data_IF_424110765128
#
_entry.id   IF_424110765128
#
_cell.length_a   1.000
_cell.length_b   1.000
_cell.length_c   1.000
_cell.angle_alpha   90.00
_cell.angle_beta   90.00
_cell.angle_gamma   90.00
#
_symmetry.space_group_name_H-M   'P 1'
#
loop_
_entity.id
_entity.type
_entity.pdbx_description
1 polymer ?
#
# COMPACT_ATOMS: atom_id res chain seq x y z
N UNK A 1 -18.88 -70.96 -13.29
CA UNK A 1 -19.42 -69.60 -14.47
C UNK A 1 -18.57 -68.59 -13.93
N UNK A 2 -18.41 -68.20 -14.66
CA UNK A 2 -17.81 -66.57 -14.76
C UNK A 2 -17.69 -65.22 -13.59
N UNK A 3 -16.94 -64.40 -13.49
CA UNK A 3 -15.66 -63.99 -14.58
C UNK A 3 -15.01 -62.67 -13.79
N UNK A 4 -13.83 -62.28 -13.64
CA UNK A 4 -13.34 -61.31 -13.95
C UNK A 4 -13.60 -59.98 -13.02
N UNK A 5 -13.18 -59.58 -12.28
CA UNK A 5 -11.61 -58.23 -12.44
C UNK A 5 -11.91 -56.74 -12.72
N UNK A 6 -10.62 -56.35 -11.78
CA UNK A 6 -10.90 -54.62 -11.99
C UNK A 6 -11.63 -53.54 -10.76
N UNK A 7 -11.55 -52.60 -10.56
CA UNK A 7 -10.27 -51.60 -10.42
C UNK A 7 -10.60 -50.09 -9.61
N UNK A 8 -10.43 -50.21 -8.23
CA UNK A 8 -10.80 -48.23 -8.13
C UNK A 8 -10.73 -47.31 -8.38
N UNK A 9 -11.17 -46.59 -8.95
CA UNK A 9 -10.94 -44.95 -9.00
C UNK A 9 -11.20 -44.45 -8.82
N UNK A 10 -11.27 -43.24 -8.00
CA UNK A 10 -11.34 -41.91 -7.49
C UNK A 10 -12.88 -41.45 -8.02
N UNK A 11 -13.89 -40.99 -7.76
CA UNK A 11 -14.84 -39.71 -7.76
C UNK A 11 -15.25 -38.65 -6.47
N UNK A 12 -14.93 -37.39 -6.73
CA UNK A 12 -14.89 -36.29 -5.48
C UNK A 12 -15.70 -36.25 -5.33
N UNK A 13 -16.47 -36.29 -4.02
CA UNK A 13 -17.63 -35.60 -2.89
C UNK A 13 -17.83 -34.24 -3.27
N UNK A 14 -18.79 -33.66 -4.02
CA UNK A 14 -19.10 -32.14 -3.70
C UNK A 14 -20.46 -32.42 -2.71
N UNK A 15 -20.06 -31.08 -1.32
CA UNK A 15 -20.73 -31.19 -0.23
C UNK A 15 -21.09 -29.57 -0.70
N UNK A 16 -22.01 -29.22 -0.67
CA UNK A 16 -22.58 -27.91 -0.81
C UNK A 16 -23.05 -27.83 1.01
N UNK A 17 -22.52 -26.48 1.50
CA UNK A 17 -22.94 -26.15 2.80
C UNK A 17 -23.92 -25.26 3.06
N UNK A 18 -25.10 -25.41 2.93
CA UNK A 18 -26.16 -24.40 3.23
C UNK A 18 -25.78 -24.18 5.28
N UNK A 19 -26.15 -22.49 5.35
CA UNK A 19 -26.33 -22.07 6.77
C UNK A 19 -27.91 -21.64 6.99
N UNK A 20 -28.46 -21.77 8.33
CA UNK A 20 -29.43 -21.51 8.91
C UNK A 20 -30.98 -22.14 8.81
N UNK A 21 -31.74 -22.82 9.70
CA UNK A 21 -33.01 -22.91 10.12
C UNK A 21 -33.98 -21.40 10.10
N UNK A 22 -35.27 -21.39 10.01
CA UNK A 22 -35.69 -22.17 10.84
C UNK A 22 -37.64 -22.62 10.14
N UNK A 23 -38.33 -23.90 10.61
CA UNK A 23 -39.65 -23.79 10.37
C UNK A 23 -40.10 -24.51 9.30
N UNK A 24 -40.88 -25.63 8.76
CA UNK A 24 -41.27 -26.42 8.14
C UNK A 24 -42.53 -26.19 7.92
N UNK A 25 -42.94 -25.99 6.83
CA UNK A 25 -44.45 -25.65 6.88
C UNK A 25 -43.70 -26.80 5.13
N UNK A 26 -44.52 -28.20 4.88
CA UNK A 26 -44.29 -28.74 3.79
C UNK A 26 -45.18 -28.83 2.97
N UNK A 27 -44.99 -27.63 2.24
CA UNK A 27 -45.52 -27.91 0.82
C UNK A 27 -44.70 -28.75 -0.08
N UNK A 28 -44.89 -29.55 -0.37
CA UNK A 28 -44.96 -30.70 -1.28
C UNK A 28 -44.89 -29.51 -2.76
N UNK A 29 -43.75 -28.61 -3.50
CA UNK A 29 -43.86 -28.78 -4.25
C UNK A 29 -43.37 -29.91 -5.46
N UNK A 30 -43.95 -29.59 -6.62
CA UNK A 30 -43.40 -30.66 -7.39
C UNK A 30 -41.44 -30.73 -7.42
N UNK A 31 -40.93 -30.92 -8.22
CA UNK A 31 -39.58 -31.00 -8.40
C UNK A 31 -39.83 -31.02 -9.92
N UNK A 32 -40.55 -29.89 -10.17
CA UNK A 32 -40.73 -29.13 -11.89
C UNK A 32 -38.94 -28.97 -11.97
N UNK A 33 -38.40 -29.66 -13.12
CA UNK A 33 -37.01 -29.05 -12.61
C UNK A 33 -36.79 -28.13 -13.39
N UNK A 34 -36.59 -27.23 -13.01
CA UNK A 34 -36.98 -25.51 -13.56
C UNK A 34 -35.97 -25.74 -15.01
N UNK A 35 -36.51 -26.35 -15.85
CA UNK A 35 -35.81 -26.30 -16.73
C UNK A 35 -34.67 -25.18 -17.31
N UNK A 36 -33.45 -25.25 -17.37
CA UNK A 36 -32.85 -24.67 -18.34
C UNK A 36 -32.96 -24.29 -18.93
N UNK A 37 -33.08 -23.10 -19.33
CA UNK A 37 -33.17 -22.70 -20.69
C UNK A 37 -31.88 -22.24 -21.17
N UNK A 38 -31.54 -22.93 -22.12
CA UNK A 38 -29.83 -22.62 -22.91
C UNK A 38 -30.26 -21.71 -24.07
N UNK A 39 -28.81 -20.45 -23.56
CA UNK A 39 -29.87 -19.61 -24.77
C UNK A 39 -28.14 -19.06 -25.88
N UNK A 40 -28.17 -18.81 -26.72
CA UNK A 40 -27.03 -18.53 -27.57
C UNK A 40 -25.97 -18.38 -27.03
N UNK A 41 -24.83 -18.60 -27.97
CA UNK A 41 -23.61 -18.08 -27.45
C UNK A 41 -23.55 -16.61 -27.59
N UNK A 42 -22.76 -16.48 -26.69
CA UNK A 42 -22.66 -15.29 -26.68
C UNK A 42 -20.75 -14.77 -27.02
N UNK A 43 -20.11 -14.85 -27.84
CA UNK A 43 -18.40 -14.45 -28.40
C UNK A 43 -18.43 -13.22 -28.30
N UNK A 44 -17.27 -13.01 -27.00
CA UNK A 44 -16.89 -11.63 -27.07
C UNK A 44 -15.16 -12.14 -27.08
N UNK A 45 -14.18 -10.84 -26.97
CA UNK A 45 -12.62 -10.86 -27.13
C UNK A 45 -12.61 -10.04 -25.93
N UNK A 46 -11.29 -10.91 -24.87
CA UNK A 46 -10.69 -10.21 -24.13
C UNK A 46 -11.10 -8.32 -23.79
N UNK A 47 -11.29 -8.59 -22.88
CA UNK A 47 -11.57 -7.03 -22.25
C UNK A 47 -13.08 -6.12 -23.08
N UNK A 48 -13.59 -7.22 -23.96
CA UNK A 48 -15.30 -7.17 -23.92
C UNK A 48 -16.34 -6.44 -23.02
N UNK A 49 -17.17 -5.02 -22.58
CA UNK A 49 -18.31 -5.17 -22.09
C UNK A 49 -19.29 -5.63 -22.59
N UNK A 50 -20.11 -6.30 -22.02
CA UNK A 50 -21.52 -6.13 -22.97
C UNK A 50 -22.88 -6.33 -21.78
N UNK A 51 -23.97 -5.53 -21.98
CA UNK A 51 -25.17 -5.92 -21.21
C UNK A 51 -26.08 -7.18 -21.74
N UNK A 52 -25.92 -8.01 -20.80
CA UNK A 52 -27.68 -8.52 -21.21
C UNK A 52 -28.97 -8.75 -21.30
N UNK A 53 -29.23 -7.93 -22.48
CA UNK A 53 -30.72 -7.55 -22.91
C UNK A 53 -31.52 -8.37 -22.48
N UNK A 54 -33.16 -8.69 -21.87
CA UNK A 54 -34.13 -9.63 -21.74
C UNK A 54 -35.03 -8.60 -22.77
N UNK A 55 -35.79 -9.95 -22.79
CA UNK A 55 -36.98 -9.46 -23.53
C UNK A 55 -37.95 -8.40 -22.94
N UNK A 56 -38.55 -7.42 -23.21
CA UNK A 56 -39.59 -6.18 -22.71
C UNK A 56 -38.69 -5.83 -21.58
N UNK A 57 -37.80 -5.30 -21.76
CA UNK A 57 -36.82 -4.90 -20.29
C UNK A 57 -37.11 -5.08 -19.10
N UNK A 58 -37.11 -6.48 -18.96
CA UNK A 58 -36.92 -7.02 -17.66
C UNK A 58 -35.30 -7.21 -17.06
N UNK A 59 -35.15 -7.41 -15.92
CA UNK A 59 -34.18 -7.47 -15.20
C UNK A 59 -34.27 -9.35 -14.34
N UNK A 60 -33.10 -9.84 -14.83
CA UNK A 60 -32.63 -10.76 -13.98
C UNK A 60 -32.74 -10.48 -12.27
N UNK A 61 -33.25 -11.46 -11.57
CA UNK A 61 -33.18 -11.57 -9.96
C UNK A 61 -31.34 -11.86 -9.65
N UNK A 62 -30.85 -12.57 -10.25
CA UNK A 62 -29.20 -13.33 -9.96
C UNK A 62 -28.50 -13.33 -10.85
N UNK A 63 -27.84 -13.70 -11.15
CA UNK A 63 -26.08 -14.02 -11.85
C UNK A 63 -25.22 -14.14 -11.22
N UNK A 64 -24.46 -15.57 -12.17
CA UNK A 64 -23.93 -16.59 -11.48
C UNK A 64 -22.49 -16.65 -13.07
N UNK A 65 -20.84 -16.78 -12.51
CA UNK A 65 -20.92 -17.40 -13.87
C UNK A 65 -19.80 -18.27 -13.10
N UNK A 66 -19.55 -19.43 -13.93
CA UNK A 66 -18.47 -20.42 -14.03
C UNK A 66 -17.45 -20.72 -13.78
N UNK A 67 -16.66 -19.34 -14.26
CA UNK A 67 -15.18 -19.06 -14.26
C UNK A 67 -15.48 -17.42 -14.47
N UNK A 68 -15.47 -16.63 -13.31
CA UNK A 68 -14.83 -15.22 -13.29
C UNK A 68 -13.83 -14.76 -13.84
N UNK A 69 -13.17 -15.63 -13.70
CA UNK A 69 -11.52 -15.66 -14.72
C UNK A 69 -11.44 -14.92 -15.87
N UNK A 70 -12.34 -15.76 -16.91
CA UNK A 70 -12.47 -15.93 -18.05
C UNK A 70 -13.52 -14.87 -18.41
N UNK A 71 -15.12 -14.81 -17.74
CA UNK A 71 -16.31 -13.94 -17.94
C UNK A 71 -16.54 -13.33 -16.77
N UNK A 72 -16.76 -12.32 -16.04
CA UNK A 72 -18.02 -12.05 -14.90
C UNK A 72 -19.20 -11.21 -15.41
N UNK A 73 -19.74 -11.22 -14.59
CA UNK A 73 -20.96 -10.49 -14.76
C UNK A 73 -21.44 -10.08 -13.80
N UNK A 74 -21.93 -8.42 -13.94
CA UNK A 74 -21.94 -7.49 -12.60
C UNK A 74 -23.48 -8.13 -12.31
N UNK A 75 -23.69 -7.81 -10.94
CA UNK A 75 -25.19 -7.50 -10.47
C UNK A 75 -26.42 -6.84 -11.22
N UNK A 76 -25.70 -5.60 -12.14
CA UNK A 76 -26.52 -4.94 -13.00
C UNK A 76 -26.67 -6.09 -14.82
N UNK A 77 -26.15 -6.82 -14.57
CA UNK A 77 -26.39 -7.69 -15.91
C UNK A 77 -25.13 -7.18 -17.09
N UNK A 78 -23.96 -6.44 -16.87
CA UNK A 78 -22.95 -6.14 -17.58
C UNK A 78 -22.15 -7.28 -17.44
N UNK A 79 -21.86 -7.72 -18.78
CA UNK A 79 -20.62 -9.01 -18.54
C UNK A 79 -19.50 -8.02 -19.19
N UNK A 80 -17.94 -9.35 -18.10
CA UNK A 80 -16.73 -8.77 -18.74
C UNK A 80 -16.15 -9.78 -19.06
N UNK A 81 -15.71 -9.59 -20.67
CA UNK A 81 -14.70 -10.97 -20.88
C UNK A 81 -12.80 -10.52 -20.24
N UNK A 82 -12.66 -11.63 -19.30
CA UNK A 82 -11.46 -11.29 -18.41
C UNK A 82 -10.41 -11.81 -19.06
N UNK A 83 -10.77 -13.03 -19.39
CA UNK A 83 -9.68 -14.05 -20.07
C UNK A 83 -9.82 -15.26 -20.90
N UNK A 84 -8.89 -15.76 -21.97
CA UNK A 84 -9.34 -16.18 -23.48
C UNK A 84 -9.91 -18.21 -22.36
N UNK A 85 -11.16 -18.22 -23.16
CA UNK A 85 -11.72 -19.19 -22.89
C UNK A 85 -12.79 -19.12 -23.04
N UNK A 86 -13.94 -20.24 -22.15
CA UNK A 86 -15.37 -20.26 -22.51
C UNK A 86 -15.58 -20.62 -20.54
N UNK A 87 -16.63 -19.46 -20.21
CA UNK A 87 -17.58 -19.78 -18.87
C UNK A 87 -18.91 -19.75 -19.31
N UNK A 88 -19.73 -19.94 -18.66
CA UNK A 88 -21.24 -19.73 -18.72
C UNK A 88 -22.16 -18.88 -17.21
N UNK A 89 -22.46 -18.38 -17.64
CA UNK A 89 -23.43 -17.24 -17.16
C UNK A 89 -25.18 -17.62 -16.61
N UNK A 90 -25.09 -18.30 -15.86
CA UNK A 90 -26.78 -18.73 -15.11
C UNK A 90 -26.67 -17.41 -14.73
N UNK A 91 -28.52 -17.46 -14.97
CA UNK A 91 -28.95 -16.28 -14.35
C UNK A 91 -30.73 -16.81 -14.34
N UNK A 92 -31.68 -15.72 -13.41
CA UNK A 92 -32.82 -16.12 -13.36
C UNK A 92 -33.78 -14.89 -13.86
N UNK A 93 -34.57 -15.19 -14.56
CA UNK A 93 -35.48 -13.78 -14.87
C UNK A 93 -37.20 -14.34 -14.51
N UNK A 94 -37.95 -13.94 -13.30
CA UNK A 94 -39.26 -14.42 -13.72
C UNK A 94 -39.32 -15.60 -13.09
N UNK A 95 -38.47 -15.80 -12.10
CA UNK A 95 -38.48 -18.15 -11.62
C UNK A 95 -37.80 -18.70 -12.69
N UNK A 96 -37.69 -18.72 -13.67
CA UNK A 96 -36.74 -19.22 -14.39
C UNK A 96 -35.40 -19.24 -14.90
N UNK A 97 -34.69 -20.37 -14.92
CA UNK A 97 -32.79 -20.36 -15.18
C UNK A 97 -32.67 -20.54 -16.75
N UNK A 98 -31.94 -19.34 -16.98
CA UNK A 98 -30.98 -19.36 -18.25
C UNK A 98 -29.84 -19.35 -18.06
N UNK A 99 -28.95 -20.12 -19.07
CA UNK A 99 -27.64 -20.78 -18.93
C UNK A 99 -27.28 -20.02 -20.50
N UNK A 100 -26.43 -19.36 -20.31
CA UNK A 100 -25.65 -18.36 -21.78
C UNK A 100 -24.19 -18.87 -21.33
N UNK A 101 -23.81 -19.45 -22.23
CA UNK A 101 -22.36 -19.79 -23.17
C UNK A 101 -21.75 -18.45 -23.43
N UNK A 102 -20.28 -18.39 -22.99
CA UNK A 102 -19.30 -16.97 -23.18
C UNK A 102 -18.16 -17.62 -23.66
N UNK A 103 -17.97 -17.50 -24.57
CA UNK A 103 -16.59 -17.54 -25.36
C UNK A 103 -15.78 -16.43 -25.63
N UNK A 104 -14.73 -16.11 -24.45
CA UNK A 104 -13.81 -15.53 -25.17
C UNK A 104 -12.88 -15.93 -26.13
N UNK A 105 -12.18 -14.87 -26.99
CA UNK A 105 -11.38 -15.33 -27.80
C UNK A 105 -10.20 -14.24 -27.50
N UNK A 106 -9.36 -14.35 -27.59
CA UNK A 106 -8.08 -13.15 -27.28
C UNK A 106 -8.83 -12.82 -29.00
N UNK A 107 -8.02 -11.87 -29.25
CA UNK A 107 -7.64 -11.10 -30.24
C UNK A 107 -6.61 -11.83 -30.77
N UNK A 108 -6.96 -12.51 -31.54
CA UNK A 108 -5.82 -13.08 -32.65
C UNK A 108 -4.96 -11.48 -33.04
N UNK A 109 -3.58 -11.82 -31.93
CA UNK A 109 -2.71 -10.60 -32.56
C UNK A 109 -2.54 -10.59 -34.17
N UNK A 110 -3.09 -9.97 -34.36
CA UNK A 110 -2.87 -9.29 -36.04
C UNK A 110 -1.88 -9.18 -36.21
N UNK A 111 -1.12 -9.70 -36.18
CA UNK A 111 0.53 -9.36 -36.22
C UNK A 111 0.73 -7.84 -36.57
N UNK A 112 0.73 -7.35 -35.02
CA UNK A 112 0.37 -5.86 -35.57
C UNK A 112 1.77 -4.90 -36.39
N UNK A 113 1.14 -4.45 -37.57
CA UNK A 113 2.36 -4.38 -38.24
C UNK A 113 3.37 -2.68 -37.28
N UNK A 114 4.18 -2.57 -37.28
CA UNK A 114 4.55 -1.62 -36.99
C UNK A 114 3.91 -0.22 -37.19
N UNK A 115 3.22 0.08 -38.03
CA UNK A 115 2.66 0.85 -38.42
C UNK A 115 1.06 1.23 -37.28
N UNK A 116 0.46 -0.25 -36.95
CA UNK A 116 -0.48 0.20 -36.45
C UNK A 116 -0.55 0.45 -34.58
N UNK A 117 0.74 0.34 -34.53
CA UNK A 117 1.15 0.83 -33.00
C UNK A 117 1.51 1.87 -32.85
N UNK A 118 2.01 2.58 -34.20
CA UNK A 118 1.99 4.23 -33.93
C UNK A 118 0.85 5.03 -34.20
N UNK A 119 -0.58 4.22 -34.82
CA UNK A 119 -1.78 5.18 -34.77
C UNK A 119 -2.87 4.68 -33.77
N UNK A 120 -2.27 3.94 -32.79
CA UNK A 120 -3.22 3.89 -31.53
C UNK A 120 -3.46 5.52 -30.66
N UNK A 121 -4.42 6.26 -30.79
CA UNK A 121 -4.47 7.40 -30.04
C UNK A 121 -5.65 7.03 -28.94
N UNK A 122 -5.05 7.19 -27.62
CA UNK A 122 -6.34 6.96 -26.56
C UNK A 122 -6.02 8.26 -25.92
N UNK A 123 -7.13 8.53 -25.39
CA UNK A 123 -7.33 9.63 -24.24
C UNK A 123 -6.43 9.58 -23.12
N UNK A 124 -5.94 11.01 -22.79
CA UNK A 124 -4.64 11.12 -21.75
C UNK A 124 -5.50 10.39 -20.07
N UNK A 125 -4.06 9.53 -19.49
CA UNK A 125 -4.98 9.01 -18.46
C UNK A 125 -5.33 7.52 -18.84
N UNK A 126 -5.70 7.35 -20.14
CA UNK A 126 -6.06 5.91 -20.38
C UNK A 126 -5.55 4.58 -19.98
N UNK A 127 -4.04 5.08 -19.77
CA UNK A 127 -2.89 3.55 -19.23
C UNK A 127 -2.96 4.60 -17.34
N UNK A 128 -2.86 3.91 -16.46
CA UNK A 128 -2.51 4.35 -15.46
C UNK A 128 -1.99 3.16 -14.49
N UNK A 129 -1.32 3.15 -13.51
CA UNK A 129 -0.63 2.23 -12.85
C UNK A 129 -1.24 2.01 -11.21
N UNK A 130 -1.68 1.03 -11.06
CA UNK A 130 -1.67 1.14 -9.60
C UNK A 130 -0.62 1.39 -8.28
N UNK A 131 0.68 0.87 -8.60
CA UNK A 131 1.87 1.16 -8.15
C UNK A 131 2.61 1.96 -8.52
N UNK A 132 2.31 3.55 -8.50
CA UNK A 132 3.27 4.05 -8.78
C UNK A 132 4.54 4.44 -7.87
N UNK A 133 5.04 3.83 -6.72
CA UNK A 133 6.39 3.46 -5.85
C UNK A 133 6.13 2.13 -5.53
N UNK A 134 7.53 1.30 -5.85
CA UNK A 134 7.90 0.12 -5.62
C UNK A 134 8.95 -0.38 -4.65
N UNK A 135 8.72 -0.18 -3.71
CA UNK A 135 10.29 -0.82 -2.67
C UNK A 135 10.43 -2.26 -2.69
N UNK A 136 11.72 -2.97 -3.22
CA UNK A 136 12.08 -3.92 -3.54
C UNK A 136 13.87 -4.30 -3.10
N UNK A 137 14.01 -5.35 -2.69
CA UNK A 137 14.84 -6.41 -2.47
C UNK A 137 15.70 -6.93 -3.63
N UNK A 138 16.85 -6.72 -3.50
CA UNK A 138 17.82 -7.54 -4.59
C UNK A 138 16.89 -9.20 -4.74
N UNK A 139 16.64 -9.44 -6.02
CA UNK A 139 16.46 -10.40 -6.62
C UNK A 139 14.89 -10.89 -6.55
N UNK A 140 14.47 -9.82 -6.29
CA UNK A 140 12.59 -9.30 -6.04
C UNK A 140 12.21 -9.71 -7.53
N UNK A 141 10.81 -10.29 -7.64
CA UNK A 141 10.04 -9.80 -8.88
C UNK A 141 9.15 -9.69 -8.53
N UNK A 142 8.39 -8.34 -9.26
CA UNK A 142 6.98 -8.16 -9.33
C UNK A 142 6.61 -7.28 -10.35
N UNK A 143 4.98 -8.04 -10.90
CA UNK A 143 4.44 -7.60 -12.06
C UNK A 143 3.76 -6.43 -11.76
N UNK A 144 4.22 -5.38 -12.90
CA UNK A 144 3.51 -4.27 -12.36
C UNK A 144 1.86 -4.06 -12.77
N UNK A 145 1.18 -3.27 -11.55
CA UNK A 145 -0.47 -3.84 -12.08
C UNK A 145 -0.76 -2.70 -12.32
N UNK A 146 -2.57 -2.90 -13.32
CA UNK A 146 -2.95 -1.52 -13.93
C UNK A 146 -4.00 -1.22 -13.18
N UNK A 147 -5.03 -0.02 -12.77
CA UNK A 147 -6.01 0.57 -12.69
C UNK A 147 -6.98 -0.35 -12.81
N UNK A 148 -8.15 -0.48 -12.41
CA UNK A 148 -8.97 -1.41 -12.79
C UNK A 148 -9.93 -0.84 -14.39
N UNK A 149 -9.87 0.73 -14.29
CA UNK A 149 -10.19 1.12 -15.92
C UNK A 149 -9.06 0.52 -16.98
N UNK A 150 -8.22 0.64 -16.19
CA UNK A 150 -7.02 0.75 -17.79
C UNK A 150 -6.51 -1.14 -17.46
N UNK A 151 -7.14 -2.10 -16.63
CA UNK A 151 -7.15 -3.19 -17.29
C UNK A 151 -7.50 -3.47 -18.30
N UNK A 152 -8.55 -3.81 -18.62
CA UNK A 152 -9.44 -4.36 -19.94
C UNK A 152 -8.63 -3.72 -21.30
N UNK A 153 -7.89 -2.37 -20.94
CA UNK A 153 -7.49 -2.07 -22.41
C UNK A 153 -5.90 -2.51 -22.09
N UNK A 154 -5.48 -2.41 -21.17
CA UNK A 154 -4.02 -3.41 -20.99
C UNK A 154 -3.93 -4.79 -21.29
N UNK A 155 -5.07 -5.67 -21.14
CA UNK A 155 -5.32 -6.91 -21.55
C UNK A 155 -5.82 -7.00 -22.98
N UNK A 156 -6.80 -6.17 -23.94
CA UNK A 156 -6.78 -5.76 -24.73
C UNK A 156 -5.90 -5.58 -26.12
N UNK A 157 -4.92 -5.04 -25.44
CA UNK A 157 -3.84 -4.59 -26.18
C UNK A 157 -2.37 -4.90 -25.40
N UNK A 158 -2.03 -6.27 -24.80
CA UNK A 158 -1.24 -6.97 -24.37
C UNK A 158 0.13 -6.80 -25.35
N UNK A 159 0.08 -7.24 -26.57
CA UNK A 159 1.20 -7.46 -27.74
C UNK A 159 1.43 -6.05 -28.22
N UNK A 160 0.68 -4.82 -27.76
CA UNK A 160 1.48 -3.44 -28.49
C UNK A 160 1.96 -2.71 -26.93
N UNK A 161 1.94 -2.97 -25.55
CA UNK A 161 2.64 -2.68 -24.50
C UNK A 161 4.27 -3.00 -24.92
N UNK A 162 4.53 -1.38 -24.56
CA UNK A 162 6.24 -0.91 -25.02
C UNK A 162 6.78 -1.22 -23.36
N UNK A 163 7.48 -1.40 -22.80
CA UNK A 163 7.95 -1.73 -21.45
C UNK A 163 9.52 -1.18 -21.49
N UNK A 164 9.94 -0.36 -20.62
CA UNK A 164 11.31 0.05 -20.44
C UNK A 164 11.56 0.45 -19.35
N UNK A 165 12.75 0.07 -19.01
CA UNK A 165 13.63 0.45 -17.88
C UNK A 165 14.84 1.51 -18.24
N UNK A 166 14.94 2.81 -17.69
CA UNK A 166 15.85 3.86 -17.64
C UNK A 166 17.05 3.21 -17.26
N UNK A 167 17.62 2.42 -16.26
CA UNK A 167 18.24 1.74 -15.89
C UNK A 167 18.47 0.13 -15.53
N UNK A 168 18.68 -0.11 -16.77
CA UNK A 168 18.33 -2.12 -16.88
C UNK A 168 19.27 -2.57 -15.95
N UNK A 169 20.08 -2.49 -15.75
CA UNK A 169 21.34 -2.88 -14.51
C UNK A 169 21.00 -2.73 -13.36
N UNK A 170 19.75 -1.72 -12.95
CA UNK A 170 19.43 -1.68 -11.44
C UNK A 170 17.91 -2.58 -11.44
N UNK A 171 16.94 -2.17 -12.74
CA UNK A 171 15.88 -2.97 -12.61
C UNK A 171 15.99 -3.36 -14.03
N UNK A 172 15.52 -4.19 -14.14
CA UNK A 172 15.22 -5.19 -15.46
C UNK A 172 13.66 -4.84 -15.57
N UNK A 173 12.81 -5.06 -16.42
CA UNK A 173 11.35 -5.06 -16.95
C UNK A 173 10.95 -6.24 -18.35
N UNK A 174 10.49 -7.36 -18.21
CA UNK A 174 9.89 -7.92 -19.12
C UNK A 174 8.90 -7.47 -20.11
N UNK A 175 8.37 -7.75 -21.18
CA UNK A 175 7.66 -7.72 -22.44
C UNK A 175 6.51 -7.70 -21.49
N UNK A 176 6.00 -8.66 -20.19
CA UNK A 176 4.80 -8.79 -19.34
C UNK A 176 4.76 -8.09 -18.75
N UNK A 177 5.56 -6.81 -18.40
CA UNK A 177 5.92 -5.82 -17.53
C UNK A 177 5.93 -6.57 -15.45
N UNK A 178 6.68 -7.41 -16.14
CA UNK A 178 7.54 -7.88 -14.85
C UNK A 178 8.44 -7.70 -14.56
N UNK A 179 8.84 -6.70 -13.71
CA UNK A 179 10.19 -6.06 -13.42
C UNK A 179 10.92 -6.99 -12.43
N UNK A 180 12.74 -7.15 -12.39
CA UNK A 180 13.34 -7.82 -11.54
C UNK A 180 14.28 -6.52 -10.95
N UNK A 181 14.68 -7.03 -9.48
CA UNK A 181 14.84 -6.19 -9.12
C UNK A 181 16.98 -6.85 -9.07
N UNK A 182 18.14 -6.16 -9.47
CA UNK A 182 19.16 -6.18 -9.83
C UNK A 182 20.28 -5.85 -8.73
N UNK A 183 20.42 -4.20 -8.16
CA UNK A 183 20.86 -3.89 -7.58
C UNK A 183 20.33 -2.56 -7.06
N UNK A 184 20.69 -2.31 -5.63
CA UNK A 184 20.82 -0.98 -4.72
C UNK A 184 20.32 -0.38 -6.04
N UNK A 185 19.45 0.62 -5.90
CA UNK A 185 19.69 1.83 -6.87
C UNK A 185 18.39 2.40 -6.88
N UNK A 186 17.95 3.67 -8.20
CA UNK A 186 16.09 3.55 -8.16
C UNK A 186 16.13 3.90 -9.77
N UNK A 187 15.01 3.38 -10.54
CA UNK A 187 15.10 2.98 -11.41
C UNK A 187 13.26 3.55 -12.15
N UNK A 188 13.16 4.19 -12.92
CA UNK A 188 12.02 4.16 -13.55
C UNK A 188 11.60 3.45 -14.96
N UNK A 189 10.47 2.61 -14.51
CA UNK A 189 9.60 1.74 -15.69
C UNK A 189 8.74 2.42 -16.33
N UNK A 190 8.52 2.38 -17.49
CA UNK A 190 7.64 3.27 -18.39
C UNK A 190 6.99 2.22 -19.64
N UNK A 191 5.63 1.90 -19.33
CA UNK A 191 4.82 1.19 -20.15
C UNK A 191 4.46 2.24 -20.82
N UNK A 192 3.86 1.69 -22.72
CA UNK A 192 3.55 2.57 -23.15
C UNK A 192 2.74 1.64 -23.94
N UNK A 193 1.27 2.41 -24.99
CA UNK A 193 0.27 2.37 -25.12
C UNK A 193 0.06 3.46 -26.55
N UNK A 194 0.35 3.01 -27.92
CA UNK A 194 0.03 4.18 -28.38
C UNK A 194 0.71 5.45 -28.18
N UNK A 195 -0.09 6.33 -27.80
CA UNK A 195 0.52 8.03 -27.32
C UNK A 195 0.41 7.86 -25.86
N UNK A 196 0.24 7.25 -25.24
CA UNK A 196 -0.33 7.57 -23.95
C UNK A 196 1.06 6.59 -22.90
N UNK A 197 1.41 6.75 -21.97
CA UNK A 197 2.43 6.43 -20.87
C UNK A 197 1.91 5.97 -19.88
N UNK A 198 2.63 5.37 -18.79
CA UNK A 198 2.51 5.41 -17.22
C UNK A 198 3.59 4.89 -16.39
N UNK A 199 4.11 5.11 -15.67
CA UNK A 199 5.68 5.39 -14.68
C UNK A 199 5.20 4.27 -13.94
N UNK A 200 6.40 3.63 -13.39
CA UNK A 200 6.24 3.22 -12.16
C UNK A 200 8.01 3.18 -11.32
N UNK A 201 8.12 3.66 -10.18
CA UNK A 201 9.00 4.67 -9.86
C UNK A 201 9.86 2.94 -9.04
N UNK A 202 10.80 2.62 -9.41
CA UNK A 202 11.59 0.99 -8.76
C UNK A 202 12.51 1.62 -7.79
N UNK A 203 12.38 1.77 -6.13
CA UNK A 203 13.52 1.80 -5.02
C UNK A 203 14.10 0.22 -5.03
N UNK A 204 15.49 0.17 -5.23
CA UNK A 204 15.77 -1.24 -4.73
C UNK A 204 16.69 -1.00 -3.51
N UNK A 205 16.50 -1.54 -2.59
CA UNK A 205 17.38 -1.36 -1.30
C UNK A 205 18.12 -2.54 -0.89
N UNK A 206 18.71 -2.86 0.44
CA UNK A 206 19.58 -3.45 1.23
C UNK A 206 19.24 -3.62 2.45
N UNK A 207 19.70 -4.61 2.49
CA UNK A 207 19.70 -5.00 4.46
C UNK A 207 20.61 -4.37 4.97
N UNK A 208 21.21 -3.76 4.38
CA UNK A 208 22.44 -3.01 5.02
C UNK A 208 22.72 -1.50 4.66
N UNK A 209 21.94 -0.75 5.55
CA UNK A 209 22.19 0.55 5.76
C UNK A 209 23.60 1.21 6.93
N UNK A 210 24.68 1.47 6.74
CA UNK A 210 25.73 1.63 7.99
C UNK A 210 25.91 2.95 8.31
N UNK A 211 25.95 3.62 8.93
CA UNK A 211 26.53 5.04 9.51
C UNK A 211 25.57 5.71 10.59
N UNK A 212 26.42 6.81 11.49
CA UNK A 212 25.79 7.48 12.21
C UNK A 212 24.67 8.17 12.07
N UNK A 213 24.81 8.76 10.59
CA UNK A 213 23.67 9.21 10.32
C UNK A 213 24.16 8.63 8.55
N UNK A 214 22.82 7.95 8.04
CA UNK A 214 22.53 7.23 6.54
C UNK A 214 21.60 8.23 5.61
N UNK A 215 22.05 8.56 4.44
CA UNK A 215 21.37 9.46 3.97
C UNK A 215 20.43 8.16 2.65
N UNK A 216 19.07 8.57 3.04
CA UNK A 216 17.88 7.23 2.15
C UNK A 216 17.08 8.08 1.02
N UNK A 217 17.90 7.62 -0.25
CA UNK A 217 17.59 8.48 -1.34
C UNK A 217 16.22 7.65 -2.19
N UNK A 218 14.82 7.99 -2.62
CA UNK A 218 14.36 7.04 -3.30
C UNK A 218 13.52 7.87 -4.36
N UNK A 219 12.98 7.29 -5.44
CA UNK A 219 12.04 8.32 -6.46
C UNK A 219 10.42 8.06 -5.97
N UNK A 220 10.17 9.13 -5.79
CA UNK A 220 8.63 9.06 -5.07
C UNK A 220 7.53 8.79 -6.95
N UNK A 221 6.32 8.98 -6.04
CA UNK A 221 5.34 9.12 -7.55
C UNK A 221 4.91 9.96 -7.99
N UNK A 222 5.67 11.26 -7.62
CA UNK A 222 6.06 12.30 -8.90
C UNK A 222 7.04 12.02 -9.94
N UNK A 223 8.23 11.22 -9.83
CA UNK A 223 9.52 10.91 -10.12
C UNK A 223 10.32 11.71 -9.49
N UNK A 224 10.31 12.45 -8.78
CA UNK A 224 11.43 13.16 -7.95
C UNK A 224 11.62 12.13 -7.11
N UNK A 225 13.61 12.41 -6.84
CA UNK A 225 13.88 12.18 -5.80
C UNK A 225 13.84 12.76 -4.92
N UNK A 226 13.58 12.06 -4.01
CA UNK A 226 13.42 12.52 -2.11
C UNK A 226 14.31 11.76 -1.58
N UNK A 227 15.21 12.57 -0.44
CA UNK A 227 16.55 12.25 0.64
C UNK A 227 16.26 12.33 1.23
N UNK A 228 16.20 11.07 2.59
CA UNK A 228 16.09 11.62 3.63
C UNK A 228 17.39 11.17 4.53
N UNK A 229 17.80 12.08 5.33
CA UNK A 229 18.60 12.12 6.56
C UNK A 229 18.33 11.32 7.55
N UNK A 230 18.81 10.08 7.99
CA UNK A 230 18.60 9.40 9.11
C UNK A 230 19.13 9.33 10.42
N UNK A 231 18.56 10.50 11.30
CA UNK A 231 19.79 10.24 12.26
C UNK A 231 19.69 9.85 13.82
N UNK A 232 20.47 9.51 14.37
CA UNK A 232 20.71 8.96 15.51
C UNK A 232 20.76 9.17 16.56
N UNK A 233 20.00 9.50 17.26
CA UNK A 233 20.04 9.73 19.02
C UNK A 233 20.59 9.57 19.98
N UNK A 234 22.00 10.32 19.91
CA UNK A 234 23.06 10.03 21.16
C UNK A 234 23.70 11.06 21.64
N UNK A 235 24.60 11.18 22.57
CA UNK A 235 25.46 11.69 23.04
C UNK A 235 26.48 11.83 22.17
N UNK A 236 27.16 13.16 22.01
CA UNK A 236 27.88 13.74 21.32
C UNK A 236 28.13 13.48 19.80
N UNK A 237 27.10 13.44 19.26
CA UNK A 237 26.84 13.41 18.07
C UNK A 237 26.16 14.55 17.05
N UNK A 238 25.92 15.46 18.25
CA UNK A 238 25.35 16.83 17.54
C UNK A 238 26.34 17.96 18.49
N UNK A 239 27.05 19.07 18.26
CA UNK A 239 27.43 20.10 18.73
C UNK A 239 26.52 20.65 19.80
N UNK A 240 25.34 20.78 19.87
CA UNK A 240 24.58 21.26 21.17
C UNK A 240 23.45 19.97 21.91
N UNK A 241 22.83 20.48 22.81
CA UNK A 241 22.04 19.70 23.28
C UNK A 241 22.20 17.98 23.04
N UNK A 242 23.59 17.81 23.17
CA UNK A 242 23.76 16.23 23.61
C UNK A 242 22.76 15.50 24.65
N UNK A 243 22.87 15.90 25.53
CA UNK A 243 22.35 14.97 26.67
C UNK A 243 20.74 15.25 26.48
N UNK A 244 20.19 16.32 25.95
CA UNK A 244 18.78 16.07 25.83
C UNK A 244 18.38 15.21 24.18
N UNK A 245 19.20 15.04 23.52
CA UNK A 245 19.19 14.20 22.41
C UNK A 245 19.46 12.85 22.85
N UNK A 246 19.94 12.88 23.24
CA UNK A 246 20.44 10.88 24.61
C UNK A 246 19.48 10.50 24.74
N UNK A 247 18.57 11.03 25.60
CA UNK A 247 17.18 11.08 26.35
C UNK A 247 15.72 11.02 25.85
N UNK A 248 15.71 12.11 24.95
CA UNK A 248 14.68 12.33 24.34
C UNK A 248 14.40 12.96 22.82
N UNK A 249 16.00 12.62 22.12
CA UNK A 249 15.34 13.10 21.01
C UNK A 249 14.98 12.11 19.81
N UNK A 250 13.94 11.52 19.98
CA UNK A 250 13.36 10.38 19.10
C UNK A 250 12.39 11.37 18.47
N UNK A 251 11.55 12.32 19.26
CA UNK A 251 10.94 13.30 18.55
C UNK A 251 11.48 14.05 17.34
N UNK A 252 13.00 14.94 17.86
CA UNK A 252 13.45 15.93 16.91
C UNK A 252 14.03 15.05 15.89
N UNK A 253 14.54 14.04 15.88
CA UNK A 253 15.37 12.92 14.98
C UNK A 253 14.55 12.69 13.75
N UNK A 254 13.24 12.12 14.49
CA UNK A 254 11.97 12.26 13.23
C UNK A 254 11.38 13.13 12.62
N UNK A 255 11.49 14.47 13.18
CA UNK A 255 11.33 15.76 12.40
C UNK A 255 12.13 16.14 11.11
N UNK A 256 13.07 15.91 11.86
CA UNK A 256 14.34 16.72 11.10
C UNK A 256 14.59 15.58 10.17
N UNK A 257 14.77 14.61 10.08
CA UNK A 257 14.14 13.11 9.25
C UNK A 257 13.54 13.84 7.90
N UNK A 258 11.90 14.22 8.31
CA UNK A 258 10.89 14.51 7.86
C UNK A 258 11.38 15.54 6.99
N UNK A 259 11.43 16.87 7.95
CA UNK A 259 11.37 18.22 7.55
C UNK A 259 12.40 18.63 6.52
N UNK A 260 13.83 17.63 6.53
CA UNK A 260 14.47 17.90 5.69
C UNK A 260 14.16 17.19 4.28
N UNK A 261 13.64 16.57 4.21
CA UNK A 261 12.89 15.42 3.23
C UNK A 261 11.75 16.04 2.19
N UNK A 262 11.04 17.07 2.68
CA UNK A 262 10.01 16.90 2.57
C UNK A 262 10.23 19.06 2.14
N UNK A 263 11.23 19.44 2.60
CA UNK A 263 11.28 21.06 2.24
C UNK A 263 12.74 21.33 1.91
N UNK A 264 12.90 22.06 1.11
CA UNK A 264 14.51 21.93 0.44
C UNK A 264 15.15 23.09 1.39
N UNK A 265 14.39 24.32 2.03
CA UNK A 265 15.23 25.52 3.11
C UNK A 265 15.62 24.26 3.84
N UNK A 266 15.16 23.18 4.47
CA UNK A 266 15.72 22.73 5.43
C UNK A 266 16.05 21.30 5.42
N UNK A 267 16.70 20.71 4.04
CA UNK A 267 17.69 19.61 3.51
C UNK A 267 19.07 19.37 4.08
N UNK A 268 19.08 20.58 5.12
CA UNK A 268 20.99 19.97 6.20
C UNK A 268 20.72 20.16 7.20
N UNK A 269 19.11 20.31 7.96
CA UNK A 269 18.72 20.68 9.14
C UNK A 269 19.48 19.39 10.36
N UNK A 270 20.03 19.85 11.24
CA UNK A 270 20.69 18.68 12.43
C UNK A 270 18.79 18.60 13.63
N UNK A 271 19.56 17.44 14.22
CA UNK A 271 18.54 17.57 15.34
C UNK A 271 18.83 18.75 16.37
N UNK A 272 20.01 18.86 16.70
CA UNK A 272 20.11 20.11 17.38
C UNK A 272 19.80 21.45 16.93
N UNK A 273 19.62 21.24 15.65
CA UNK A 273 19.09 22.98 15.02
C UNK A 273 17.45 23.22 14.81
N UNK A 274 17.17 21.63 14.77
CA UNK A 274 15.56 21.65 15.54
C UNK A 274 14.98 22.35 16.46
N UNK A 275 15.49 22.03 17.34
CA UNK A 275 15.45 22.88 19.17
C UNK A 275 15.62 24.06 19.07
N UNK A 276 16.77 24.57 18.43
CA UNK A 276 16.66 25.90 19.24
C UNK A 276 16.18 26.77 17.77
N UNK A 277 15.86 25.85 16.86
CA UNK A 277 15.32 26.83 15.29
C UNK A 277 13.98 26.69 15.30
N UNK A 278 13.53 25.51 14.41
CA UNK A 278 11.82 25.81 13.89
C UNK A 278 11.13 25.44 15.33
N UNK A 279 11.62 24.76 15.94
CA UNK A 279 10.66 24.19 17.21
C UNK A 279 10.78 25.89 18.28
N UNK A 280 11.64 26.14 18.43
CA UNK A 280 11.50 27.60 19.22
C UNK A 280 11.16 28.46 18.89
N UNK A 281 11.08 28.59 16.81
CA UNK A 281 10.42 29.79 16.57
C UNK A 281 8.71 29.65 16.11
N UNK A 282 8.13 27.78 16.08
CA UNK A 282 6.92 27.70 16.28
C UNK A 282 6.25 27.28 17.50
N UNK A 283 7.26 27.21 18.54
CA UNK A 283 6.37 26.84 19.80
C UNK A 283 6.32 28.17 20.56
N UNK A 284 5.55 28.39 21.98
CA UNK A 284 5.57 29.73 22.82
C UNK A 284 6.83 30.04 23.64
N UNK A 285 7.53 31.12 23.74
CA UNK A 285 8.82 31.10 24.36
C UNK A 285 8.56 30.67 25.92
N UNK A 286 7.30 30.75 26.68
CA UNK A 286 6.89 30.19 27.58
C UNK A 286 7.60 28.51 27.63
N UNK A 287 6.38 27.71 26.38
CA UNK A 287 6.87 26.45 26.29
C UNK A 287 7.80 25.93 26.57
N UNK A 288 9.09 26.53 25.51
CA UNK A 288 10.36 26.24 25.12
C UNK A 288 10.98 26.62 26.32
N UNK A 289 10.63 27.57 26.98
CA UNK A 289 12.06 27.64 28.26
C UNK A 289 11.22 27.04 29.59
N UNK A 290 10.13 26.74 29.76
CA UNK A 290 9.85 25.37 30.45
C UNK A 290 10.82 24.53 30.50
N UNK A 291 10.46 23.91 28.77
CA UNK A 291 11.33 22.54 28.30
C UNK A 291 12.40 22.76 28.78
N UNK A 292 13.17 23.66 27.91
CA UNK A 292 14.69 23.37 28.01
C UNK A 292 15.55 23.79 28.54
N UNK A 293 14.71 24.93 29.61
CA UNK A 293 15.72 26.05 30.30
C UNK A 293 15.25 25.06 31.61
N UNK A 294 14.00 25.68 32.70
CA UNK A 294 13.26 25.87 33.33
C UNK A 294 13.45 24.12 34.37
N UNK A 295 13.03 23.35 33.29
CA UNK A 295 13.24 21.41 33.95
C UNK A 295 14.82 20.29 33.49
N UNK A 296 14.86 19.98 34.89
CA UNK A 296 15.98 19.22 34.74
C UNK A 296 15.53 17.86 33.62
N UNK A 297 16.66 18.06 33.32
CA UNK A 297 17.16 16.85 32.13
C UNK A 297 15.91 15.56 31.72
N UNK A 298 15.62 15.12 32.96
CA UNK A 298 14.77 14.03 33.44
C UNK A 298 13.34 14.20 33.12
N UNK A 299 12.85 15.33 33.62
CA UNK A 299 11.76 16.30 34.06
C UNK A 299 11.23 16.89 32.24
N UNK A 300 12.37 17.10 31.24
CA UNK A 300 11.82 17.38 29.68
C UNK A 300 11.42 16.81 29.30
N UNK A 301 10.22 17.43 28.48
CA UNK A 301 9.30 16.16 27.51
C UNK A 301 9.97 16.92 26.23
N UNK A 302 10.06 15.60 24.93
CA UNK A 302 9.86 15.64 23.81
C UNK A 302 8.77 16.42 23.09
N UNK A 303 8.46 16.77 21.99
CA UNK A 303 7.58 16.89 21.38
C UNK A 303 6.89 16.15 20.95
N UNK A 304 5.40 16.46 21.53
CA UNK A 304 4.11 15.51 20.59
C UNK A 304 3.93 15.55 19.07
N UNK A 305 3.50 14.56 18.91
CA UNK A 305 3.04 14.34 17.14
C UNK A 305 1.82 15.61 17.40
N UNK A 306 1.02 16.27 17.89
CA UNK A 306 0.51 17.90 17.37
C UNK A 306 1.44 18.48 17.55
N UNK A 307 2.57 18.77 17.75
CA UNK A 307 4.10 19.80 17.83
C UNK A 307 4.39 19.42 17.05
N UNK A 308 4.72 18.49 16.86
CA UNK A 308 5.18 17.82 15.51
C UNK A 308 4.74 18.21 13.63
N UNK A 309 3.13 17.74 14.18
CA UNK A 309 2.72 17.94 12.74
C UNK A 309 2.25 19.54 12.73
N UNK A 310 2.10 20.03 13.82
CA UNK A 310 2.08 21.88 13.67
C UNK A 310 3.39 22.81 13.41
N UNK A 311 4.42 22.09 13.72
CA UNK A 311 5.97 22.40 12.92
C UNK A 311 6.18 22.13 11.55
N UNK A 312 5.37 20.96 10.93
CA UNK A 312 5.41 20.56 9.87
C UNK A 312 4.96 21.89 8.99
N UNK A 313 3.28 21.40 9.31
CA UNK A 313 2.69 22.70 8.72
C UNK A 313 3.10 23.79 8.54
N UNK A 314 3.49 24.42 9.72
CA UNK A 314 4.51 26.00 9.78
C UNK A 314 5.38 26.03 9.29
N UNK A 315 6.00 24.84 9.12
CA UNK A 315 7.49 24.84 7.88
C UNK A 315 6.65 24.24 5.76
N UNK A 316 5.68 24.61 5.77
CA UNK A 316 5.28 24.47 4.11
C UNK A 316 5.30 22.58 4.26
N UNK A 317 5.41 22.05 5.11
CA UNK A 317 4.89 20.52 4.73
C UNK A 317 3.69 19.99 5.44
N UNK A 318 2.78 19.82 4.29
CA UNK A 318 1.74 19.56 4.42
C UNK A 318 1.10 17.85 5.08
N UNK A 319 0.64 17.60 6.00
CA UNK A 319 0.16 16.36 6.89
C UNK A 319 -0.96 16.50 7.35
N UNK A 320 -1.14 15.60 7.90
CA UNK A 320 -2.40 14.65 8.55
C UNK A 320 -2.18 13.82 9.78
N UNK A 321 -2.55 14.80 11.09
CA UNK A 321 -2.25 13.93 12.04
C UNK A 321 -3.73 12.93 12.39
N UNK A 322 -3.49 11.71 12.12
CA UNK A 322 -4.60 10.99 12.37
C UNK A 322 -4.03 10.18 14.20
N UNK A 323 -5.27 10.83 15.35
CA UNK A 323 -5.27 10.71 16.61
C UNK A 323 -5.71 9.43 17.27
N UNK A 324 -7.15 9.14 16.48
CA UNK A 324 -7.91 8.31 16.96
C UNK A 324 -8.22 7.10 15.85
N UNK A 325 -8.13 5.86 16.11
CA UNK A 325 -8.16 4.67 14.79
C UNK A 325 -8.53 3.50 15.58
N UNK A 326 -9.10 1.97 14.92
CA UNK A 326 -8.73 0.88 14.92
C UNK A 326 -7.36 0.27 14.59
N UNK A 327 -6.99 -0.92 14.43
CA UNK A 327 -6.03 -1.79 14.20
C UNK A 327 -6.31 -1.70 12.68
N UNK A 328 -7.44 -1.92 12.27
CA UNK A 328 -7.61 -2.32 11.24
C UNK A 328 -7.27 -0.84 10.01
N UNK A 329 -8.37 -0.22 10.57
CA UNK A 329 -8.35 1.11 9.90
C UNK A 329 -7.00 1.78 9.64
N UNK A 330 -6.30 1.92 10.49
CA UNK A 330 -4.46 1.76 10.99
C UNK A 330 -3.94 1.70 9.66
N UNK A 331 -4.04 -0.35 9.86
CA UNK A 331 -3.10 -0.87 8.98
C UNK A 331 -3.29 -0.44 7.61
N UNK A 332 -4.60 -0.38 7.21
CA UNK A 332 -5.33 -0.02 5.84
C UNK A 332 -4.82 1.36 5.40
N UNK A 333 -4.85 2.56 6.49
CA UNK A 333 -4.59 3.27 5.91
C UNK A 333 -2.72 4.25 6.23
N UNK A 334 -2.36 3.19 6.76
CA UNK A 334 -0.80 3.13 6.81
C UNK A 334 -0.27 2.83 5.29
N UNK A 335 -0.64 1.86 5.17
CA UNK A 335 -0.52 1.36 4.10
C UNK A 335 -0.30 1.72 2.53
N UNK A 336 -1.81 1.91 2.61
CA UNK A 336 -2.39 2.89 1.55
C UNK A 336 -1.25 4.44 1.43
N UNK A 337 -0.98 4.76 2.19
CA UNK A 337 -0.17 6.11 2.29
C UNK A 337 1.12 5.96 1.83
N UNK A 338 2.14 4.54 2.59
CA UNK A 338 3.17 4.23 1.98
C UNK A 338 3.52 4.18 0.54
N UNK A 339 2.24 3.23 0.08
CA UNK A 339 2.75 3.14 -1.49
C UNK A 339 2.72 4.17 -2.08
N UNK A 340 2.38 5.38 -1.53
CA UNK A 340 2.24 6.66 -2.67
C UNK A 340 3.88 7.08 -3.13
N UNK A 341 4.86 6.26 -1.82
CA UNK A 341 5.62 6.97 -1.72
C UNK A 341 6.42 7.96 -0.59
N UNK A 342 5.16 8.43 0.12
CA UNK A 342 5.38 9.03 1.03
C UNK A 342 5.11 8.71 2.57
N UNK A 343 6.12 9.91 4.17
CA UNK A 343 6.46 8.99 4.72
C UNK A 343 5.15 9.28 6.09
N UNK A 344 5.46 8.19 7.24
CA UNK A 344 4.32 8.72 8.48
C UNK A 344 5.72 8.76 9.47
N UNK A 345 5.34 9.73 10.33
CA UNK A 345 5.76 10.03 11.55
C UNK A 345 4.18 9.18 12.63
N UNK A 346 5.08 8.47 13.34
CA UNK A 346 4.12 7.68 14.48
C UNK A 346 5.31 7.86 16.39
N UNK A 347 4.13 6.99 17.05
CA UNK A 347 4.49 7.03 18.65
C UNK A 347 4.25 6.25 18.57
N UNK A 348 4.84 4.90 19.54
CA UNK A 348 4.98 3.86 20.06
C UNK A 348 5.21 3.98 21.57
N UNK A 349 4.95 2.85 22.74
CA UNK A 349 4.86 2.75 23.75
C UNK A 349 5.94 0.96 24.08
N UNK A 350 5.91 1.05 25.51
CA UNK A 350 6.30 0.20 25.90
C UNK A 350 5.51 -1.23 25.84
N UNK A 351 4.28 -1.03 26.57
CA UNK A 351 3.24 -1.35 26.89
C UNK A 351 2.23 -1.60 25.28
N UNK A 352 2.07 -2.97 25.25
CA UNK A 352 1.85 -4.25 24.30
C UNK A 352 0.51 -3.50 24.24
N UNK A 353 -0.50 -2.75 23.28
CA UNK A 353 -1.61 -2.71 23.22
C UNK A 353 -3.06 -3.33 23.16
N UNK A 354 -2.35 -4.93 22.85
CA UNK A 354 -3.08 -5.73 22.80
C UNK A 354 -3.00 -7.04 24.18
N UNK A 355 -1.81 -7.14 24.39
CA UNK A 355 -1.68 -8.15 25.57
C UNK A 355 -1.58 -7.56 26.90
N UNK A 356 -1.01 -6.02 26.93
CA UNK A 356 -0.88 -5.50 28.16
C UNK A 356 0.53 -5.85 28.76
N UNK A 357 1.37 -6.56 27.74
CA UNK A 357 2.90 -7.04 28.40
C UNK A 357 3.65 -6.05 27.54
N UNK A 358 4.63 -5.37 28.89
CA UNK A 358 5.53 -4.96 28.13
C UNK A 358 7.13 -5.69 28.15
N UNK A 359 7.51 -4.71 27.15
CA UNK A 359 8.69 -5.28 26.26
C UNK A 359 9.33 -4.01 26.02
N UNK A 360 10.89 -3.71 26.18
CA UNK A 360 11.70 -2.96 25.57
C UNK A 360 12.32 -3.25 24.08
N UNK A 361 11.55 -3.88 22.99
CA UNK A 361 11.91 -4.01 22.18
C UNK A 361 11.63 -3.21 21.10
N UNK A 362 10.91 -1.66 21.16
CA UNK A 362 10.75 -0.57 20.42
C UNK A 362 10.93 0.69 21.81
N UNK A 363 10.59 0.64 22.66
CA UNK A 363 11.09 1.42 23.72
C UNK A 363 11.14 0.78 25.14
N UNK A 364 11.77 1.49 26.11
CA UNK A 364 11.25 1.90 27.76
C UNK A 364 10.61 2.41 28.09
N UNK A 365 9.73 3.44 27.02
CA UNK A 365 8.64 4.68 27.57
C UNK A 365 7.74 4.53 26.49
N UNK A 366 8.22 5.79 25.43
CA UNK A 366 7.22 6.11 24.26
C UNK A 366 8.53 6.24 23.53
N UNK A 367 8.50 6.45 22.44
CA UNK A 367 9.03 6.44 21.45
C UNK A 367 8.83 7.08 19.94
N UNK A 368 9.20 8.29 18.97
CA UNK A 368 8.69 8.43 17.95
C UNK A 368 9.55 7.81 17.15
N UNK A 369 8.99 7.18 15.72
CA UNK A 369 9.74 6.68 14.95
C UNK A 369 9.60 7.41 13.41
N UNK A 370 9.78 7.10 11.97
CA UNK A 370 9.49 7.58 10.73
C UNK A 370 9.51 6.00 10.17
N UNK A 371 8.22 5.48 9.13
CA UNK A 371 7.91 4.67 8.36
C UNK A 371 8.27 5.43 6.93
N UNK A 372 8.68 5.19 6.14
CA UNK A 372 9.43 5.58 5.06
C UNK A 372 8.91 4.79 3.56
N UNK A 373 8.32 3.41 3.80
CA UNK A 373 7.51 2.71 2.09
C UNK A 373 7.44 1.87 3.08
N UNK A 374 6.49 0.72 1.94
CA UNK A 374 6.28 -0.73 1.74
C UNK A 374 6.78 -1.64 1.09
N UNK A 375 7.64 -2.49 1.13
CA UNK A 375 7.86 -3.39 0.29
C UNK A 375 6.74 -4.40 -0.39
N UNK A 376 7.36 -4.70 -1.49
CA UNK A 376 6.35 -5.81 -2.33
C UNK A 376 6.24 -7.07 -2.40
N UNK A 377 7.02 -7.62 -0.83
CA UNK A 377 6.60 -8.87 0.45
C UNK A 377 5.99 -7.78 1.29
N UNK A 378 5.74 -7.14 1.62
CA UNK A 378 4.31 -6.63 2.62
C UNK A 378 5.07 -5.81 3.86
N UNK A 379 6.57 -5.85 3.57
CA UNK A 379 7.09 -5.32 4.86
C UNK A 379 7.28 -4.37 4.98
N UNK A 380 7.78 -3.30 5.91
CA UNK A 380 7.49 -1.90 6.12
C UNK A 380 9.07 -1.02 6.26
N UNK A 381 9.52 -0.47 5.74
CA UNK A 381 10.51 0.49 6.04
C UNK A 381 10.47 1.27 7.17
N UNK A 382 11.10 1.04 7.99
CA UNK A 382 10.75 1.62 8.86
C UNK A 382 11.90 2.58 9.91
N UNK A 383 12.38 3.80 9.93
CA UNK A 383 13.43 4.76 10.10
C UNK A 383 13.02 4.79 11.98
N UNK A 384 14.50 4.18 12.90
CA UNK A 384 14.22 4.39 13.87
C UNK A 384 15.72 4.84 14.63
N UNK A 385 15.94 5.92 15.00
CA UNK A 385 16.51 6.61 15.45
C UNK A 385 17.65 6.08 16.84
N UNK A 386 17.23 5.01 17.49
CA UNK A 386 17.32 4.03 18.88
C UNK A 386 18.60 3.17 18.05
N UNK A 387 19.84 2.74 18.35
CA UNK A 387 20.18 1.23 18.64
C UNK A 387 19.29 0.26 18.80
N UNK A 388 19.16 -0.59 18.09
CA UNK A 388 18.26 -1.81 18.39
C UNK A 388 19.36 -2.74 18.22
N UNK A 389 19.77 -3.44 19.39
CA UNK A 389 20.57 -4.91 19.66
C UNK A 389 19.99 -6.05 18.90
N UNK A 390 19.15 -6.52 18.54
CA UNK A 390 17.97 -7.27 17.84
C UNK A 390 18.19 -7.31 16.54
N UNK A 391 18.62 -5.93 15.97
CA UNK A 391 18.14 -5.73 14.30
C UNK A 391 20.12 -5.19 13.67
N UNK A 392 21.01 -5.92 13.15
CA UNK A 392 21.76 -5.28 12.31
C UNK A 392 22.76 -4.61 12.71
N UNK A 393 22.88 -4.42 13.95
CA UNK A 393 23.84 -3.94 14.60
C UNK A 393 24.31 -2.93 14.63
N UNK A 394 22.96 -1.84 14.88
CA UNK A 394 22.42 0.04 15.09
C UNK A 394 22.60 0.37 14.03
N UNK A 395 21.87 -0.08 12.77
CA UNK A 395 21.51 0.58 11.51
C UNK A 395 20.31 1.39 12.29
N UNK A 396 19.75 2.79 11.25
CA UNK A 396 18.63 3.28 11.34
C UNK A 396 17.17 3.09 10.55
N UNK A 397 17.81 2.51 9.41
CA UNK A 397 16.84 2.03 8.99
C UNK A 397 16.61 0.32 9.02
N UNK A 398 14.94 -0.22 9.03
CA UNK A 398 15.17 -1.27 9.29
C UNK A 398 13.58 -2.09 8.57
N UNK A 399 14.14 -3.12 7.87
CA UNK A 399 12.87 -3.94 7.26
C UNK A 399 11.97 -4.99 8.61
N UNK A 400 10.86 -4.43 8.58
CA UNK A 400 9.93 -5.55 9.39
C UNK A 400 8.70 -5.73 9.20
N UNK A 401 8.07 -6.35 10.00
CA UNK A 401 6.46 -6.54 9.87
C UNK A 401 5.83 -5.25 10.61
N UNK A 402 4.77 -4.70 9.29
CA UNK A 402 4.12 -3.86 10.23
C UNK A 402 3.15 -3.86 11.54
N UNK A 403 3.10 -5.44 11.42
CA UNK A 403 1.87 -5.99 12.54
C UNK A 403 2.81 -5.81 13.93
N UNK A 404 4.04 -6.23 13.80
CA UNK A 404 5.11 -6.06 15.23
C UNK A 404 5.21 -4.46 15.42
N UNK A 405 4.92 -3.62 15.06
CA UNK A 405 4.89 -1.96 15.31
C UNK A 405 3.46 -1.68 16.16
N UNK A 406 2.58 -2.31 15.22
CA UNK A 406 1.62 -1.58 15.29
C UNK A 406 0.75 -2.09 16.93
N UNK A 407 1.23 -3.81 17.35
CA UNK A 407 0.94 -3.64 18.75
C UNK A 407 1.49 -3.03 19.83
N UNK A 408 2.54 -1.98 19.73
CA UNK A 408 2.86 -0.82 20.31
C UNK A 408 2.33 0.81 20.02
N UNK A 409 1.54 0.50 18.91
CA UNK A 409 1.10 1.83 18.53
C UNK A 409 -0.27 2.01 19.22
N UNK A 410 -0.31 3.38 19.83
CA UNK A 410 -1.93 3.43 20.63
C UNK A 410 -2.94 4.34 19.84
N UNK A 411 -3.94 4.63 19.78
CA UNK A 411 -4.46 5.89 19.38
C UNK A 411 -4.42 6.85 20.93
N UNK A 412 -5.36 8.08 20.17
CA UNK A 412 -5.34 9.53 21.66
C UNK A 412 -6.55 8.88 21.90
N UNK A 413 -7.28 8.62 23.49
CA UNK A 413 -8.35 8.67 24.35
C UNK A 413 -8.77 10.19 24.37
N UNK A 414 -8.38 11.30 24.26
CA UNK A 414 -8.64 13.11 24.93
C UNK A 414 -7.78 13.58 23.31
N UNK A 415 -8.32 14.58 23.37
CA UNK A 415 -7.49 15.54 22.36
C UNK A 415 -6.76 17.02 23.40
N UNK A 416 -5.55 17.05 22.44
CA UNK A 416 -4.35 18.39 23.40
C UNK A 416 -3.61 18.40 22.38
N UNK A 417 -3.90 20.12 22.07
CA UNK A 417 -2.63 20.82 21.21
C UNK A 417 -1.47 21.44 21.81
N UNK A 418 -1.07 20.41 23.34
CA UNK A 418 -0.12 20.92 23.66
C UNK A 418 1.18 20.24 22.85
N UNK A 419 2.45 21.24 22.34
CA UNK A 419 3.62 21.54 21.65
C UNK A 419 4.61 20.07 22.05
N UNK A 420 4.20 19.68 23.80
CA UNK A 420 5.37 18.97 23.63
C UNK A 420 4.59 17.52 24.66
N UNK A 421 4.89 16.68 24.63
CA UNK A 421 4.73 15.63 25.08
C UNK A 421 3.84 15.32 26.85
N UNK A 422 2.09 15.25 27.02
CA UNK A 422 2.16 15.49 28.18
C UNK A 422 0.81 14.29 28.40
N UNK A 423 0.88 12.98 27.86
CA UNK A 423 0.70 11.74 27.71
C UNK A 423 -0.18 10.68 27.00
N UNK A 424 -0.25 9.77 27.51
CA UNK A 424 -0.36 8.33 26.42
C UNK A 424 -2.17 8.88 25.61
N UNK A 425 -2.39 9.73 26.95
CA UNK A 425 -4.14 9.72 25.90
C UNK A 425 -4.08 10.87 25.20
N UNK A 426 -2.87 11.32 25.33
CA UNK A 426 -3.10 13.04 24.19
C UNK A 426 -2.17 12.48 22.84
N UNK A 427 -0.91 12.01 23.21
CA UNK A 427 0.13 12.17 22.23
C UNK A 427 0.14 10.28 21.39
N UNK A 428 -1.06 9.72 21.09
CA UNK A 428 -0.61 8.85 20.27
C UNK A 428 -1.21 8.92 19.29
N UNK A 429 -1.44 7.98 18.05
CA UNK A 429 -1.44 8.39 16.51
C UNK A 429 -0.54 8.14 15.97
N UNK A 430 -0.45 8.52 14.54
CA UNK A 430 0.31 8.95 13.51
C UNK A 430 0.20 10.13 12.93
N UNK A 431 1.45 10.53 11.70
CA UNK A 431 1.06 12.13 10.79
C UNK A 431 1.42 11.41 9.68
N UNK A 432 0.61 11.46 8.73
CA UNK A 432 0.68 11.44 7.55
C UNK A 432 1.51 12.41 6.64
N UNK A 433 2.62 12.32 6.41
CA UNK A 433 2.94 13.62 5.70
C UNK A 433 2.80 13.45 3.71
N UNK A 434 2.80 14.88 3.12
CA UNK A 434 2.48 14.77 1.85
C UNK A 434 3.27 15.62 1.08
N UNK A 435 3.66 15.02 0.02
CA UNK A 435 4.53 16.29 -1.06
C UNK A 435 3.85 17.19 -1.15
N UNK A 436 4.64 18.16 -1.28
CA UNK A 436 3.65 19.50 -1.60
C UNK A 436 3.65 19.30 -3.16
N UNK A 437 2.28 19.57 -3.71
CA UNK A 437 2.09 19.38 -5.42
C UNK A 437 1.97 20.22 -6.02
#
# INVERSE_FOLDING_TARGET
MFSKNTSTTYKYFFMFVFFSLFLWQSFTIKPEASEIITDPLISMTVGDTKNLYFFHGDSASAYFSSNPNIASVTTGGVLNANDVGSAEIIYSVHGVFHQRKINVTDIENPSFSTTQRENLILPDNALTTTDPVLFMQKKDSYTIQFSSSSQALATRYKGLLIWKSDKPNIVRVDSNGKVTALKKGSATITCTLGNVSCHTYVNVITDSYTGKATDFSMLTATGNQRTYRLFKQNAHNYPRYDSYLAWHGCATCSLATVLGAYNDNYSGILPSSVIDGVEKQFTSNKDWTREHVNRSLRGQMPLSLYGISSILKSSGVDNNYVRTYTDSEAKHDIISHLKTGNSIIFEVRQKNSRTGKRTKRWTNSYHTMVLLGVLTNGKVLLCDSVDRSWYNGGQRLKIVDLSDIMEYMFPCTSFSESMYYNGASSDGGYIKIYEIS
#
